data_IF_149064321514
#
_entry.id   IF_149064321514
#
_cell.length_a   1.000
_cell.length_b   1.000
_cell.length_c   1.000
_cell.angle_alpha   90.00
_cell.angle_beta   90.00
_cell.angle_gamma   90.00
#
_symmetry.space_group_name_H-M   'P 1'
#
loop_
_entity.id
_entity.type
_entity.pdbx_description
1 polymer ?
#
# COMPACT_ATOMS: atom_id res chain seq x y z
N UNK A 1 -35.96 33.47 -24.89
CA UNK A 1 -35.85 32.21 -24.15
C UNK A 1 -34.43 31.61 -24.04
N UNK A 2 -33.69 31.91 -24.94
CA UNK A 2 -32.07 31.46 -25.21
C UNK A 2 -31.33 31.73 -23.92
N UNK A 3 -31.91 32.87 -23.65
CA UNK A 3 -30.34 33.40 -22.40
C UNK A 3 -30.90 32.50 -21.41
N UNK A 4 -32.10 32.14 -21.15
CA UNK A 4 -32.90 31.63 -19.78
C UNK A 4 -31.84 29.62 -20.04
N UNK A 5 -32.57 29.28 -20.99
CA UNK A 5 -31.33 28.05 -21.67
C UNK A 5 -30.14 27.82 -21.49
N UNK A 6 -29.54 28.64 -21.96
CA UNK A 6 -27.76 29.19 -21.53
C UNK A 6 -27.36 29.35 -19.96
N UNK A 7 -27.99 29.84 -19.21
CA UNK A 7 -27.84 30.05 -17.79
C UNK A 7 -28.12 28.97 -16.98
N UNK A 8 -29.13 27.83 -17.62
CA UNK A 8 -29.51 26.61 -16.98
C UNK A 8 -28.69 25.49 -17.33
N UNK A 9 -28.00 25.77 -18.43
CA UNK A 9 -26.62 24.54 -19.32
C UNK A 9 -25.65 24.98 -18.26
N UNK A 10 -25.23 26.24 -17.81
CA UNK A 10 -24.04 26.67 -17.25
C UNK A 10 -24.37 26.58 -15.92
N UNK A 11 -25.31 26.67 -15.11
CA UNK A 11 -25.49 26.42 -13.58
C UNK A 11 -25.43 24.38 -13.75
N UNK A 12 -26.28 24.22 -14.96
CA UNK A 12 -25.90 22.37 -14.70
C UNK A 12 -24.65 21.72 -14.75
N UNK A 13 -23.84 22.45 -15.67
CA UNK A 13 -22.32 22.31 -16.04
C UNK A 13 -21.62 22.64 -14.69
N UNK A 14 -21.62 23.44 -14.01
CA UNK A 14 -20.90 23.78 -12.43
C UNK A 14 -21.25 22.93 -11.55
N UNK A 15 -22.67 22.38 -11.58
CA UNK A 15 -22.81 21.69 -10.10
C UNK A 15 -22.52 20.00 -10.92
N UNK A 16 -22.38 19.49 -12.37
CA UNK A 16 -21.39 18.69 -12.24
C UNK A 16 -20.20 18.67 -12.21
N UNK A 17 -19.45 19.65 -12.67
CA UNK A 17 -18.28 20.02 -12.40
C UNK A 17 -17.63 19.98 -10.63
N UNK A 18 -18.32 20.72 -9.83
CA UNK A 18 -18.30 20.42 -8.47
C UNK A 18 -18.76 18.96 -8.13
N UNK A 19 -18.73 18.00 -8.86
CA UNK A 19 -18.96 16.54 -8.33
C UNK A 19 -17.99 15.93 -8.94
N UNK A 20 -16.87 16.54 -9.07
CA UNK A 20 -15.56 15.79 -9.18
C UNK A 20 -14.69 15.61 -7.61
N UNK A 21 -15.56 14.80 -7.07
CA UNK A 21 -14.75 14.68 -5.61
C UNK A 21 -13.15 14.59 -6.16
N UNK A 22 -12.22 15.07 -5.60
CA UNK A 22 -10.68 14.75 -6.09
C UNK A 22 -11.24 13.51 -5.40
N UNK A 23 -10.36 12.23 -6.10
CA UNK A 23 -9.96 11.11 -6.14
C UNK A 23 -8.94 10.84 -4.83
N UNK A 24 -8.96 11.17 -3.57
CA UNK A 24 -8.26 11.63 -2.33
C UNK A 24 -7.51 10.16 -2.59
N UNK A 25 -5.91 10.23 -2.85
CA UNK A 25 -5.47 9.39 -3.24
C UNK A 25 -5.58 8.14 -1.84
N UNK A 26 -5.98 7.28 -1.99
CA UNK A 26 -5.56 6.62 -0.53
C UNK A 26 -4.33 6.11 -0.67
N UNK A 27 -3.70 6.06 0.56
CA UNK A 27 -2.54 5.43 0.66
C UNK A 27 -2.73 3.78 0.35
N UNK A 28 -1.50 2.62 0.69
CA UNK A 28 -1.42 1.34 0.71
C UNK A 28 -0.35 1.52 2.08
N UNK A 29 -0.66 0.44 2.54
CA UNK A 29 0.20 -0.12 3.52
C UNK A 29 1.08 -1.15 3.29
N UNK A 30 2.21 -1.25 2.99
CA UNK A 30 3.02 -2.68 2.67
C UNK A 30 4.38 -2.13 3.10
N UNK A 31 5.36 -3.44 2.42
CA UNK A 31 6.61 -3.83 2.15
C UNK A 31 6.64 -3.21 0.82
N UNK A 32 6.89 -2.06 0.92
CA UNK A 32 8.27 -1.78 -0.45
C UNK A 32 9.63 -2.61 -0.54
N UNK A 33 10.03 -2.33 -1.62
CA UNK A 33 11.58 -3.08 -2.18
C UNK A 33 12.48 -2.61 -3.18
N UNK A 34 13.13 -2.30 -2.20
CA UNK A 34 14.68 -1.51 -2.95
C UNK A 34 16.00 -1.78 -3.30
N UNK A 35 16.57 -1.66 -4.26
CA UNK A 35 17.87 -1.88 -4.64
C UNK A 35 18.92 -0.99 -4.25
N UNK A 36 19.77 -1.62 -3.95
CA UNK A 36 21.07 -0.49 -3.51
C UNK A 36 21.77 0.06 -4.22
N UNK A 37 22.18 1.43 -5.30
CA UNK A 37 23.59 1.21 -5.63
C UNK A 37 24.40 2.46 -5.55
N UNK A 38 25.51 1.93 -4.79
CA UNK A 38 26.41 2.59 -3.85
C UNK A 38 25.47 3.50 -2.75
N UNK A 39 25.50 4.71 -2.35
CA UNK A 39 24.60 5.69 -1.69
C UNK A 39 23.01 5.66 -1.53
N UNK A 40 22.57 4.82 -3.28
CA UNK A 40 21.28 5.84 -3.30
C UNK A 40 20.60 4.47 -3.22
N UNK A 41 19.00 4.50 -3.25
CA UNK A 41 17.88 3.49 -3.08
C UNK A 41 17.20 3.85 -4.61
N UNK A 42 17.06 2.98 -5.01
CA UNK A 42 15.83 2.48 -6.55
C UNK A 42 14.78 2.08 -5.53
N UNK A 43 13.56 1.99 -6.47
CA UNK A 43 12.28 1.45 -5.98
C UNK A 43 12.90 0.40 -7.19
N UNK A 44 12.67 -1.17 -6.11
CA UNK A 44 12.98 -2.24 -6.98
C UNK A 44 12.06 -2.21 -8.67
N UNK A 45 12.61 -2.85 -9.67
CA UNK A 45 11.35 -2.90 -10.60
C UNK A 45 10.96 -4.44 -10.93
N UNK A 46 12.17 -5.11 -10.05
CA UNK A 46 11.35 -6.99 -10.26
C UNK A 46 11.44 -6.88 -8.46
N UNK A 47 10.16 -8.17 -7.98
CA UNK A 47 10.21 -8.42 -6.92
C UNK A 47 11.06 -9.61 -6.59
N UNK A 48 10.83 -9.22 -5.19
CA UNK A 48 12.52 -10.09 -4.46
C UNK A 48 12.36 -11.65 -4.68
N UNK A 49 11.57 -12.16 -5.11
CA UNK A 49 11.66 -13.80 -5.74
C UNK A 49 12.30 -13.71 -7.15
N UNK A 50 12.16 -12.43 -7.67
CA UNK A 50 12.58 -12.22 -9.05
C UNK A 50 14.47 -12.11 -9.27
N UNK A 51 14.31 -11.19 -8.24
CA UNK A 51 15.89 -10.46 -7.70
C UNK A 51 16.86 -11.38 -7.26
N UNK A 52 18.27 -11.30 -8.35
CA UNK A 52 19.16 -12.31 -7.95
C UNK A 52 20.00 -11.50 -7.80
N UNK A 53 20.43 -10.82 -6.18
CA UNK A 53 21.40 -10.01 -6.44
C UNK A 53 22.58 -10.71 -6.40
N UNK A 54 23.72 -9.99 -6.66
CA UNK A 54 25.32 -10.79 -6.59
C UNK A 54 25.95 -10.55 -5.23
N UNK A 55 26.92 -11.34 -4.77
CA UNK A 55 27.82 -10.95 -3.80
C UNK A 55 28.30 -9.74 -3.53
N UNK A 56 28.03 -8.67 -1.81
CA UNK A 56 28.46 -7.69 -1.65
C UNK A 56 27.07 -6.54 -2.16
N UNK A 57 26.12 -6.85 -2.71
CA UNK A 57 25.07 -6.33 -2.83
C UNK A 57 24.01 -5.95 -1.58
N UNK A 58 23.56 -4.86 -1.73
CA UNK A 58 22.58 -4.38 -0.59
C UNK A 58 20.85 -4.03 -0.88
N UNK A 59 20.04 -4.98 -0.22
CA UNK A 59 18.80 -4.75 -0.61
C UNK A 59 17.77 -4.54 0.57
N UNK A 60 17.15 -3.27 0.49
CA UNK A 60 15.68 -2.76 1.33
C UNK A 60 14.65 -3.49 1.26
N UNK A 61 14.38 -3.74 2.67
CA UNK A 61 12.74 -3.55 2.67
C UNK A 61 12.45 -2.56 3.65
N UNK A 62 11.26 -1.98 3.22
CA UNK A 62 10.59 -1.10 4.08
C UNK A 62 9.06 -0.88 3.79
N UNK A 63 8.58 -1.12 5.17
CA UNK A 63 7.32 -0.94 5.97
C UNK A 63 6.74 0.69 5.67
N UNK A 64 5.85 0.71 4.91
CA UNK A 64 5.64 2.13 5.06
C UNK A 64 3.97 1.97 4.33
N UNK A 65 3.13 3.72 4.98
CA UNK A 65 1.93 3.86 3.67
C UNK A 65 2.53 4.77 2.74
N UNK A 66 2.12 4.26 1.42
CA UNK A 66 2.60 5.23 0.40
C UNK A 66 1.51 5.35 -0.52
N UNK A 67 1.54 6.10 -1.23
CA UNK A 67 0.09 6.59 -2.52
C UNK A 67 0.80 5.68 -3.26
N UNK A 68 1.63 5.44 -4.09
CA UNK A 68 2.32 4.73 -4.99
C UNK A 68 3.75 4.28 -5.04
N UNK A 69 4.40 3.63 -5.89
CA UNK A 69 5.81 3.38 -6.37
C UNK A 69 6.81 4.65 -6.32
N UNK A 70 5.94 6.22 -7.07
CA UNK A 70 7.18 7.03 -7.31
C UNK A 70 6.79 7.98 -5.76
N UNK A 71 6.17 7.69 -4.91
CA UNK A 71 6.15 8.61 -3.96
C UNK A 71 6.54 7.76 -2.60
N UNK A 72 7.05 6.24 -2.93
CA UNK A 72 7.04 5.11 -2.09
C UNK A 72 8.56 5.36 -0.84
N UNK A 73 8.15 5.68 0.40
CA UNK A 73 9.36 5.37 1.45
C UNK A 73 10.33 4.75 1.45
N UNK A 74 11.52 5.59 1.31
CA UNK A 74 12.83 4.30 1.07
C UNK A 74 13.59 3.88 2.82
N UNK A 75 13.69 3.05 2.66
CA UNK A 75 14.82 2.45 3.41
C UNK A 75 15.51 3.31 4.56
N UNK A 76 15.42 3.82 5.54
CA UNK A 76 16.04 4.43 6.65
C UNK A 76 17.34 4.42 7.03
N UNK A 77 18.58 5.39 7.13
CA UNK A 77 20.01 4.95 7.82
C UNK A 77 20.60 4.24 7.07
N UNK A 78 22.27 3.81 7.63
CA UNK A 78 22.94 3.39 6.83
C UNK A 78 22.49 2.14 6.23
N UNK A 79 23.11 2.00 5.10
CA UNK A 79 23.56 0.63 4.88
C UNK A 79 24.42 0.31 3.35
N UNK A 80 26.00 0.14 4.54
CA UNK A 80 27.27 -0.22 3.79
C UNK A 80 27.49 -1.33 4.11
N UNK A 81 27.53 -2.23 3.28
CA UNK A 81 28.03 -3.64 2.70
C UNK A 81 28.87 -4.30 3.53
N UNK A 82 29.92 -3.67 3.84
CA UNK A 82 31.36 -4.17 4.52
C UNK A 82 31.13 -3.94 6.24
N UNK A 83 30.08 -2.65 6.05
CA UNK A 83 29.50 -2.46 7.81
C UNK A 83 28.62 -3.66 8.32
N UNK A 84 27.43 -3.98 7.47
CA UNK A 84 25.98 -5.01 7.53
C UNK A 84 26.82 -6.28 7.75
N UNK A 85 27.54 -6.63 6.80
CA UNK A 85 28.31 -8.33 6.76
C UNK A 85 29.78 -8.39 7.69
N UNK A 86 30.17 -7.27 8.15
CA UNK A 86 31.12 -7.39 8.73
C UNK A 86 32.00 -8.53 9.48
N UNK A 87 31.06 -9.54 10.06
CA UNK A 87 30.90 -11.06 10.78
C UNK A 87 30.32 -11.32 10.32
N UNK A 88 30.55 -11.79 8.88
CA UNK A 88 30.29 -12.92 7.52
C UNK A 88 30.93 -13.15 6.68
N UNK A 89 32.08 -13.96 7.03
CA UNK A 89 33.30 -14.19 6.19
C UNK A 89 32.89 -14.91 4.50
N UNK A 90 33.07 -14.48 3.79
CA UNK A 90 33.07 -15.22 2.75
C UNK A 90 33.45 -16.29 2.49
N UNK A 91 32.87 -16.76 1.54
CA UNK A 91 32.92 -18.62 1.60
C UNK A 91 32.58 -19.40 0.05
N UNK A 92 33.55 -19.95 -0.58
CA UNK A 92 33.13 -20.62 -1.86
C UNK A 92 32.14 -21.08 -2.14
N UNK A 93 31.12 -20.58 -3.54
CA UNK A 93 30.20 -21.54 -3.77
C UNK A 93 29.20 -20.59 -2.95
N UNK A 94 29.58 -19.55 -2.34
CA UNK A 94 28.37 -18.75 -1.36
C UNK A 94 28.88 -17.41 -1.79
N UNK A 95 27.34 -16.62 -1.63
CA UNK A 95 27.28 -15.00 -1.82
C UNK A 95 26.37 -14.88 -0.68
N UNK A 96 26.97 -13.41 -0.25
CA UNK A 96 26.68 -13.02 0.57
C UNK A 96 25.34 -11.69 0.19
N UNK A 97 24.40 -10.84 0.66
CA UNK A 97 23.58 -10.27 0.27
C UNK A 97 23.26 -9.59 1.94
N UNK A 98 23.58 -8.41 1.78
CA UNK A 98 23.52 -6.66 2.88
C UNK A 98 21.59 -6.92 2.73
N UNK A 99 20.67 -6.90 3.92
CA UNK A 99 19.49 -6.72 4.11
C UNK A 99 19.35 -5.68 5.16
N UNK A 100 18.44 -4.72 5.16
CA UNK A 100 17.78 -3.33 5.08
C UNK A 100 16.65 -3.75 5.61
N UNK A 101 16.43 -4.53 6.56
CA UNK A 101 15.32 -4.09 7.44
C UNK A 101 14.10 -3.07 8.39
N UNK A 102 13.90 -2.06 7.63
CA UNK A 102 13.15 -1.06 7.98
C UNK A 102 11.47 -0.96 7.93
N UNK A 103 11.11 -1.91 9.31
CA UNK A 103 9.93 -1.97 10.13
C UNK A 103 8.65 -0.70 10.23
N UNK A 104 9.25 0.83 9.81
CA UNK A 104 8.26 1.56 10.24
C UNK A 104 8.82 2.43 11.13
N UNK A 105 7.92 3.71 10.93
CA UNK A 105 7.66 4.47 12.29
C UNK A 105 6.58 3.98 12.58
N UNK A 106 5.98 4.27 14.24
CA UNK A 106 4.32 4.61 14.89
C UNK A 106 3.62 4.71 13.51
N UNK A 107 4.00 6.04 12.71
CA UNK A 107 3.13 6.46 12.16
C UNK A 107 2.30 5.43 10.80
N UNK A 108 2.98 4.29 10.53
CA UNK A 108 3.33 3.67 9.58
C UNK A 108 2.53 2.42 10.13
N UNK A 109 2.77 2.18 11.06
CA UNK A 109 1.97 0.91 11.93
C UNK A 109 0.45 0.70 12.07
N UNK A 110 0.05 -0.56 11.74
CA UNK A 110 -1.39 -0.77 12.02
C UNK A 110 -1.59 -0.55 13.25
N UNK A 111 -2.89 0.46 13.76
CA UNK A 111 -3.54 0.30 15.12
C UNK A 111 -3.40 -0.79 15.72
N UNK A 112 -2.85 -0.44 16.74
CA UNK A 112 -2.07 -1.32 18.20
C UNK A 112 -1.05 -2.25 17.82
N UNK A 113 -0.67 -1.64 17.14
CA UNK A 113 1.07 -2.23 16.65
C UNK A 113 2.18 -1.60 17.04
N UNK A 114 3.15 -1.96 16.90
CA UNK A 114 4.31 -1.35 17.18
C UNK A 114 5.60 -1.82 16.38
N UNK A 115 6.30 -1.46 15.64
CA UNK A 115 7.16 -1.36 14.78
C UNK A 115 8.19 -1.92 15.22
N UNK A 116 8.80 -3.18 14.98
CA UNK A 116 10.07 -3.55 15.73
C UNK A 116 11.68 -2.40 15.43
N UNK A 117 12.22 -2.29 15.90
CA UNK A 117 13.33 -1.75 15.75
C UNK A 117 14.17 -1.62 13.94
N UNK A 118 14.14 -0.66 13.50
CA UNK A 118 15.09 -1.18 11.91
C UNK A 118 16.44 -1.86 12.11
N UNK A 119 16.45 -2.81 11.82
CA UNK A 119 17.65 -3.68 11.61
C UNK A 119 18.45 -4.22 10.46
N UNK A 120 19.59 -4.04 9.99
CA UNK A 120 20.00 -4.99 9.30
C UNK A 120 21.18 -6.09 9.70
N UNK A 121 20.80 -7.21 8.35
CA UNK A 121 21.29 -8.40 8.60
C UNK A 121 22.07 -8.61 7.04
N UNK A 122 23.15 -9.86 7.91
CA UNK A 122 23.88 -10.51 6.29
C UNK A 122 23.23 -11.96 6.07
N UNK A 123 22.91 -11.85 4.57
CA UNK A 123 22.41 -13.57 4.78
C UNK A 123 23.82 -13.88 3.83
N UNK A 124 23.60 -15.27 4.03
CA UNK A 124 25.00 -16.03 3.30
C UNK A 124 24.22 -17.22 2.70
N UNK A 125 24.24 -16.65 1.08
CA UNK A 125 22.99 -18.11 0.64
C UNK A 125 23.75 -18.41 -0.63
N UNK A 126 23.25 -19.08 -1.18
CA UNK A 126 23.66 -19.67 -2.56
C UNK A 126 23.75 -18.75 -3.75
N UNK A 127 24.47 -18.92 -4.25
CA UNK A 127 25.07 -17.91 -5.91
C UNK A 127 23.75 -18.11 -6.74
N UNK A 128 22.94 -18.54 -7.38
CA UNK A 128 21.79 -18.64 -7.76
C UNK A 128 20.84 -18.02 -6.76
N UNK A 129 20.67 -17.80 -5.78
CA UNK A 129 19.50 -17.26 -4.49
C UNK A 129 18.83 -16.11 -4.60
N UNK A 130 18.31 -15.63 -4.64
CA UNK A 130 17.22 -14.82 -5.08
C UNK A 130 16.91 -13.95 -3.55
N UNK A 131 16.75 -12.54 -3.78
CA UNK A 131 16.75 -11.54 -2.69
C UNK A 131 15.31 -12.42 -1.46
N UNK A 132 14.58 -13.23 -1.87
CA UNK A 132 13.66 -14.11 -1.38
C UNK A 132 13.92 -14.80 -0.50
N UNK A 133 14.89 -15.55 -0.81
CA UNK A 133 15.86 -16.49 -0.52
C UNK A 133 16.54 -15.83 0.61
N UNK A 134 17.45 -15.25 0.51
CA UNK A 134 18.46 -14.38 1.19
C UNK A 134 17.23 -13.96 2.43
N UNK A 135 16.38 -13.12 2.47
CA UNK A 135 15.53 -12.81 3.38
C UNK A 135 14.86 -14.04 4.01
N UNK A 136 14.52 -14.95 3.86
CA UNK A 136 13.86 -16.02 4.55
C UNK A 136 14.73 -16.66 5.11
N UNK A 137 16.14 -16.80 4.81
CA UNK A 137 17.16 -17.30 5.57
C UNK A 137 17.42 -16.62 6.70
N UNK A 138 17.40 -15.50 7.23
CA UNK A 138 17.68 -14.62 8.07
C UNK A 138 16.64 -13.37 8.81
N UNK A 139 15.33 -14.04 8.36
CA UNK A 139 14.41 -12.93 8.85
C UNK A 139 12.81 -13.39 8.79
N UNK A 140 12.89 -14.76 8.82
CA UNK A 140 11.63 -15.02 9.28
C UNK A 140 10.81 -15.53 10.70
N UNK A 141 9.65 -15.30 10.92
CA UNK A 141 8.78 -15.84 9.73
C UNK A 141 8.27 -14.69 8.71
N UNK A 142 8.44 -15.34 7.39
CA UNK A 142 7.61 -14.34 6.54
C UNK A 142 5.98 -14.93 6.22
N UNK A 143 5.28 -13.97 5.54
CA UNK A 143 3.75 -14.43 5.24
C UNK A 143 4.04 -13.29 4.18
N UNK A 144 3.22 -13.96 2.71
CA UNK A 144 2.75 -13.50 1.70
C UNK A 144 1.69 -14.00 1.62
N UNK A 145 0.54 -13.08 0.82
CA UNK A 145 -0.87 -13.30 0.23
C UNK A 145 -0.84 -14.23 -0.94
N UNK A 146 -1.68 -14.81 -1.61
CA UNK A 146 -2.21 -15.26 -3.01
C UNK A 146 -1.64 -14.85 -4.20
N UNK A 147 -0.82 -13.70 -4.09
CA UNK A 147 -0.14 -12.97 -5.07
C UNK A 147 1.21 -12.76 -4.82
N UNK A 148 2.16 -13.53 -3.89
CA UNK A 148 3.17 -13.51 -3.84
C UNK A 148 3.74 -11.73 -2.83
N UNK A 149 2.66 -11.15 -2.56
CA UNK A 149 3.38 -9.60 -1.96
C UNK A 149 3.87 -10.34 -0.45
N UNK A 150 4.43 -9.88 -0.25
CA UNK A 150 5.33 -9.85 1.27
C UNK A 150 4.55 -8.99 2.38
N UNK A 151 3.71 -9.96 2.73
CA UNK A 151 2.73 -9.19 3.88
C UNK A 151 3.83 -9.11 5.12
N UNK A 152 4.48 -9.68 5.54
CA UNK A 152 5.38 -9.82 6.77
C UNK A 152 6.53 -10.26 6.70
N UNK A 153 7.57 -9.91 7.48
CA UNK A 153 8.51 -10.27 7.99
C UNK A 153 8.82 -10.17 9.66
N UNK A 154 9.49 -11.17 9.76
CA UNK A 154 9.39 -11.43 11.72
C UNK A 154 8.44 -11.54 12.30
N UNK A 155 7.01 -11.79 11.38
CA UNK A 155 5.62 -12.25 11.91
C UNK A 155 5.39 -10.48 12.06
N UNK A 156 5.90 -9.29 11.27
CA UNK A 156 5.18 -8.10 11.40
C UNK A 156 5.15 -7.18 10.08
N UNK A 157 3.64 -6.78 9.90
CA UNK A 157 2.80 -6.47 10.97
C UNK A 157 2.10 -8.09 11.09
N UNK A 158 1.65 -8.36 11.92
CA UNK A 158 0.64 -9.56 12.58
C UNK A 158 -0.38 -9.47 11.93
N UNK A 159 -0.92 -8.64 11.16
CA UNK A 159 -2.19 -9.31 10.66
C UNK A 159 -1.97 -7.88 9.29
N UNK A 160 -2.93 -8.39 8.01
CA UNK A 160 -3.06 -7.61 6.81
C UNK A 160 -1.80 -7.76 6.15
N UNK A 161 -2.14 -7.11 4.46
CA UNK A 161 -1.45 -7.58 3.61
C UNK A 161 -1.60 -6.28 2.57
N UNK A 162 -1.08 -5.13 2.83
CA UNK A 162 -1.31 -3.66 1.37
C UNK A 162 -2.70 -3.67 1.31
N UNK A 163 -3.48 -3.47 2.81
CA UNK A 163 -4.42 -2.50 2.86
C UNK A 163 -4.49 -1.19 2.37
N UNK A 164 -5.55 -0.45 1.78
CA UNK A 164 -6.07 0.87 1.42
C UNK A 164 -5.79 1.55 2.77
N UNK A 165 -5.47 2.77 3.20
CA UNK A 165 -5.36 3.35 4.24
C UNK A 165 -6.43 4.91 4.06
N UNK A 166 -7.55 4.79 4.61
CA UNK A 166 -8.35 6.20 4.78
C UNK A 166 -7.44 7.31 5.23
N UNK A 167 -7.68 8.15 4.39
CA UNK A 167 -7.28 9.80 5.08
C UNK A 167 -7.72 9.63 6.72
N UNK A 168 -6.65 9.87 7.68
CA UNK A 168 -6.82 10.24 9.00
C UNK A 168 -7.05 9.02 9.57
N UNK A 169 -6.56 7.65 9.79
CA UNK A 169 -6.43 7.15 10.81
C UNK A 169 -5.11 7.24 11.57
N UNK A 170 -5.53 8.15 12.58
CA UNK A 170 -4.17 8.19 13.71
C UNK A 170 -3.89 6.82 14.40
N UNK A 171 -2.75 7.46 14.99
CA UNK A 171 -2.37 6.37 15.47
C UNK A 171 -2.74 6.31 16.68
N UNK A 172 -3.11 5.21 17.54
CA UNK A 172 -3.20 5.07 18.44
C UNK A 172 -2.61 5.17 19.66
N UNK A 173 -2.80 6.55 19.92
CA UNK A 173 -1.96 7.08 21.18
C UNK A 173 -3.04 6.70 22.55
N UNK A 174 -2.07 5.90 23.54
CA UNK A 174 -2.81 5.28 24.80
C UNK A 174 -3.06 6.14 25.66
N UNK A 175 -4.32 5.60 25.95
CA UNK A 175 -4.98 5.99 27.87
C UNK A 175 -6.48 6.73 27.21
N UNK A 176 -7.75 6.18 27.74
CA UNK A 176 -8.41 6.01 28.65
C UNK A 176 -9.95 4.87 28.77
N UNK A 177 -9.82 4.16 29.45
CA UNK A 177 -11.03 2.99 29.45
C UNK A 177 -12.03 4.06 29.63
N UNK A 178 -13.44 3.82 29.06
CA UNK A 178 -14.80 3.58 29.61
C UNK A 178 -15.27 2.13 28.76
N UNK A 179 -15.98 1.26 29.36
CA UNK A 179 -16.61 0.19 28.88
C UNK A 179 -17.98 0.71 28.84
N UNK A 180 -18.75 0.24 27.68
CA UNK A 180 -20.60 0.26 28.12
C UNK A 180 -20.84 -0.67 26.48
N UNK A 181 -20.51 -1.97 26.57
CA UNK A 181 -21.95 -2.85 25.76
C UNK A 181 -23.28 -3.42 26.98
N UNK A 182 -24.45 -3.99 26.50
CA UNK A 182 -24.80 -3.77 25.28
C UNK A 182 -26.31 -3.23 24.67
N UNK A 183 -26.82 -3.18 23.57
CA UNK A 183 -28.34 -3.91 23.20
C UNK A 183 -28.32 -3.66 22.24
N UNK A 184 -29.04 -5.01 20.99
CA UNK A 184 -29.24 -5.44 20.56
C UNK A 184 -30.21 -4.71 19.12
N UNK A 185 -30.01 -5.62 17.49
CA UNK A 185 -31.09 -5.60 16.72
C UNK A 185 -30.89 -4.81 15.49
N UNK A 186 -31.04 -5.83 14.06
CA UNK A 186 -29.95 -5.75 13.02
C UNK A 186 -31.02 -4.85 12.01
N UNK A 187 -30.19 -4.02 11.34
CA UNK A 187 -31.35 -3.31 9.76
C UNK A 187 -30.17 -2.90 9.05
N UNK A 188 -29.84 -3.66 7.98
CA UNK A 188 -29.04 -4.07 7.04
C UNK A 188 -28.71 -2.51 6.12
N UNK A 189 -27.31 -1.93 6.07
CA UNK A 189 -27.19 -1.04 5.39
C UNK A 189 -27.30 -0.92 3.61
N UNK A 190 -28.21 -0.69 3.36
CA UNK A 190 -28.62 0.07 2.19
C UNK A 190 -27.27 0.47 1.55
N UNK A 191 -26.50 0.48 0.89
CA UNK A 191 -25.82 1.02 0.27
C UNK A 191 -26.23 2.22 -0.62
N UNK A 192 -25.94 2.86 -0.46
CA UNK A 192 -26.80 4.37 -0.55
C UNK A 192 -26.11 4.65 -2.37
N UNK A 193 -25.13 4.19 -2.58
CA UNK A 193 -24.42 4.10 -4.05
C UNK A 193 -25.39 3.36 -5.10
N UNK A 194 -26.48 2.08 -4.48
CA UNK A 194 -26.62 1.33 -5.62
C UNK A 194 -28.29 2.35 -5.76
N UNK A 195 -28.68 2.55 -4.36
CA UNK A 195 -30.08 3.73 -4.83
C UNK A 195 -30.00 4.62 -5.87
N UNK A 196 -28.56 5.29 -5.60
CA UNK A 196 -28.78 6.38 -6.48
C UNK A 196 -28.04 6.22 -8.29
N UNK A 197 -27.45 5.05 -8.22
CA UNK A 197 -26.86 4.84 -9.64
C UNK A 197 -28.58 3.57 -10.39
N UNK A 198 -29.40 3.28 -9.65
CA UNK A 198 -30.71 2.98 -10.18
C UNK A 198 -31.58 4.20 -10.78
N UNK A 199 -31.57 5.23 -10.10
CA UNK A 199 -32.38 6.18 -10.14
C UNK A 199 -31.81 7.11 -11.34
N UNK A 200 -30.57 7.34 -11.49
CA UNK A 200 -29.70 7.55 -12.57
C UNK A 200 -30.26 6.99 -14.26
N UNK A 201 -30.08 5.64 -14.27
CA UNK A 201 -30.60 4.98 -15.29
C UNK A 201 -32.00 5.28 -15.50
N UNK A 202 -32.93 4.91 -14.68
CA UNK A 202 -34.23 5.45 -15.08
C UNK A 202 -34.64 6.69 -15.76
N UNK A 203 -34.20 7.60 -15.23
CA UNK A 203 -34.50 9.22 -15.69
C UNK A 203 -34.01 9.20 -17.25
N UNK A 204 -32.75 8.21 -17.29
CA UNK A 204 -31.57 8.18 -18.73
C UNK A 204 -32.54 7.57 -19.79
N UNK A 205 -33.19 6.47 -19.11
CA UNK A 205 -33.90 6.05 -20.02
C UNK A 205 -35.37 6.64 -20.39
N UNK A 206 -35.83 7.06 -19.28
CA UNK A 206 -37.37 7.90 -19.45
C UNK A 206 -37.25 9.07 -20.38
N UNK A 207 -35.93 9.52 -20.37
CA UNK A 207 -35.54 10.64 -21.38
C UNK A 207 -35.32 10.61 -22.57
N UNK A 208 -34.48 9.11 -23.12
CA UNK A 208 -34.70 8.37 -24.54
C UNK A 208 -36.05 8.40 -25.33
N UNK A 209 -36.71 7.45 -24.12
CA UNK A 209 -38.31 7.35 -24.58
C UNK A 209 -38.77 8.52 -24.83
N UNK A 210 -39.01 9.56 -24.29
CA UNK A 210 -39.36 10.97 -24.57
C UNK A 210 -38.58 11.79 -25.82
N UNK A 211 -37.25 11.24 -25.88
CA UNK A 211 -36.66 12.09 -27.06
C UNK A 211 -37.13 10.95 -28.93
N UNK A 212 -37.52 9.84 -28.51
CA UNK A 212 -37.63 8.70 -29.75
C UNK A 212 -39.39 9.45 -30.06
N UNK A 213 -40.10 9.64 -28.90
CA UNK A 213 -41.96 9.75 -29.26
C UNK A 213 -41.55 11.07 -30.13
N UNK A 214 -40.59 12.35 -29.39
CA UNK A 214 -40.72 13.76 -30.56
C UNK A 214 -39.89 13.69 -32.12
N UNK A 215 -39.59 12.36 -32.17
CA UNK A 215 -38.85 12.43 -33.58
C UNK A 215 -39.74 11.40 -34.26
N UNK A 216 -40.84 11.02 -33.91
CA UNK A 216 -41.73 9.83 -35.02
C UNK A 216 -43.11 10.83 -34.78
N UNK A 217 -43.17 11.67 -34.44
CA UNK A 217 -43.86 12.85 -34.90
C UNK A 217 -44.28 14.04 -35.83
#
# INVERSE_FOLDING_TARGET
MIRRALAVLLAALVLTAGAAQAAQAAGYRYWSFWDRDGDSWSYATLGPSLSRPDDGDVQGFRFAVSEDSKDATRPRGAAEFSVICARTPARDGKKRVALVLDFGTAADAPSGERPPARRTVCARVDPDATTADALAAVAGPLRYDSNALLCAIDGYPRKGCGEQVAQGEKPAGTGSTAATEPDDDPEGGASVGLVAGVAAVVVLASAAVWQARRRRG
#
